data_IF_372680899101
#
_entry.id   IF_372680899101
#
_cell.length_a   1.000
_cell.length_b   1.000
_cell.length_c   1.000
_cell.angle_alpha   90.00
_cell.angle_beta   90.00
_cell.angle_gamma   90.00
#
_symmetry.space_group_name_H-M   'P 1'
#
loop_
_entity.id
_entity.type
_entity.pdbx_description
1 polymer ?
#
# COMPACT_ATOMS: atom_id res chain seq x y z
N UNK A 1 3.58 17.45 -31.59
CA UNK A 1 2.91 15.89 -31.17
C UNK A 1 3.58 15.81 -32.57
N UNK A 2 4.27 14.38 -31.92
CA UNK A 2 4.90 13.22 -33.14
C UNK A 2 3.99 12.12 -33.08
N UNK A 3 3.32 11.60 -33.83
CA UNK A 3 2.70 10.25 -33.99
C UNK A 3 3.56 9.50 -34.39
N UNK A 4 3.81 7.98 -33.67
CA UNK A 4 4.54 7.24 -34.41
C UNK A 4 3.52 6.36 -34.98
N UNK A 5 3.96 5.75 -36.41
CA UNK A 5 2.61 5.11 -37.64
C UNK A 5 3.90 4.12 -37.40
N UNK A 6 3.04 2.78 -36.97
CA UNK A 6 3.55 1.45 -37.42
C UNK A 6 3.13 1.43 -38.82
N UNK A 7 4.04 1.05 -39.45
CA UNK A 7 4.81 1.01 -40.90
C UNK A 7 4.07 -0.45 -41.83
N UNK A 8 4.57 -1.19 -40.92
CA UNK A 8 3.76 -2.61 -40.96
C UNK A 8 2.03 -3.05 -40.89
N UNK A 9 1.31 -2.11 -39.97
CA UNK A 9 -0.08 -2.37 -39.73
C UNK A 9 -1.05 -1.45 -40.65
N UNK A 10 -0.71 -0.32 -40.86
CA UNK A 10 -1.30 0.27 -41.61
C UNK A 10 -2.40 1.24 -40.86
N UNK A 11 -1.73 1.46 -39.41
CA UNK A 11 -2.41 1.63 -38.25
C UNK A 11 -1.84 2.80 -37.95
N UNK A 12 -2.96 3.69 -37.65
CA UNK A 12 -2.17 4.98 -36.36
C UNK A 12 -2.11 4.14 -34.91
N UNK A 13 -1.31 4.01 -33.97
CA UNK A 13 -1.65 2.74 -32.74
C UNK A 13 -2.40 4.64 -32.01
N UNK A 14 -3.74 4.46 -31.72
CA UNK A 14 -4.37 5.42 -31.72
C UNK A 14 -4.28 6.01 -30.16
N UNK A 15 -3.74 5.44 -29.28
CA UNK A 15 -3.78 5.78 -28.22
C UNK A 15 -2.07 5.60 -27.51
N UNK A 16 -1.21 7.17 -27.75
CA UNK A 16 -0.36 6.88 -26.33
C UNK A 16 -0.92 6.50 -25.59
N UNK A 17 -0.28 5.59 -24.47
CA UNK A 17 -0.02 4.90 -23.49
C UNK A 17 -0.05 6.48 -22.30
N UNK A 18 -1.27 6.80 -22.08
CA UNK A 18 -0.50 8.14 -21.01
C UNK A 18 -0.20 7.64 -19.72
N UNK A 19 1.27 7.82 -19.64
CA UNK A 19 1.56 7.52 -18.36
C UNK A 19 1.24 8.45 -17.09
N UNK A 20 0.24 7.74 -16.84
CA UNK A 20 -0.01 8.62 -15.48
C UNK A 20 0.83 8.34 -14.57
N UNK A 21 1.32 9.02 -13.82
CA UNK A 21 1.97 8.67 -12.32
C UNK A 21 1.36 8.92 -11.45
N UNK A 22 1.31 8.03 -10.09
CA UNK A 22 0.13 9.00 -9.06
C UNK A 22 1.53 8.71 -8.15
N UNK A 23 0.63 9.68 -7.23
CA UNK A 23 0.96 10.20 -5.96
C UNK A 23 0.48 9.61 -4.96
N UNK A 24 1.28 9.23 -3.98
CA UNK A 24 0.86 8.02 -2.89
C UNK A 24 1.32 8.40 -1.26
N UNK A 25 0.52 8.75 -0.38
CA UNK A 25 0.84 8.92 0.89
C UNK A 25 0.78 7.33 1.68
N UNK A 26 1.55 6.85 1.52
CA UNK A 26 1.62 5.64 2.60
C UNK A 26 2.03 5.60 4.16
N UNK A 27 0.80 6.40 5.10
CA UNK A 27 0.43 6.46 6.22
C UNK A 27 0.67 5.21 7.51
N UNK A 28 0.88 5.47 8.33
CA UNK A 28 0.94 4.87 9.72
C UNK A 28 -0.58 3.95 9.71
N UNK A 29 -1.69 5.06 9.87
CA UNK A 29 -2.77 5.08 10.25
C UNK A 29 -4.11 4.64 9.04
N UNK A 30 -3.33 5.97 7.49
CA UNK A 30 -4.40 5.64 6.80
C UNK A 30 -3.35 6.01 5.82
N UNK A 31 -3.93 5.80 4.31
CA UNK A 31 -2.92 6.05 2.82
C UNK A 31 -4.06 6.84 2.09
N UNK A 32 -3.61 7.48 1.12
CA UNK A 32 -4.02 8.35 0.52
C UNK A 32 -3.61 8.15 -0.90
N UNK A 33 -4.18 8.04 -2.38
CA UNK A 33 -3.64 7.70 -3.65
C UNK A 33 -4.24 9.21 -4.17
N UNK A 34 -3.37 10.22 -5.36
CA UNK A 34 -3.59 10.87 -6.21
C UNK A 34 -2.90 10.87 -7.48
N UNK A 35 -3.80 11.79 -8.22
CA UNK A 35 -2.63 11.94 -9.73
C UNK A 35 -2.49 13.52 -10.09
N UNK A 36 -1.93 13.40 -10.80
CA UNK A 36 -1.79 15.23 -11.67
C UNK A 36 -2.58 15.30 -13.26
N UNK A 37 -3.05 16.19 -13.77
CA UNK A 37 -3.41 16.37 -15.14
C UNK A 37 -2.84 17.65 -15.51
N UNK A 38 -2.24 17.94 -15.89
CA UNK A 38 -1.75 19.24 -16.57
C UNK A 38 -1.34 19.78 -15.15
N UNK A 39 -1.85 20.85 -14.65
CA UNK A 39 -1.38 22.01 -13.60
C UNK A 39 -2.22 21.69 -12.33
N UNK A 40 -3.37 20.87 -12.62
CA UNK A 40 -4.22 20.43 -11.66
C UNK A 40 -3.49 18.97 -10.91
N UNK A 41 -4.39 18.87 -9.77
CA UNK A 41 -3.95 17.63 -8.56
C UNK A 41 -5.39 17.19 -7.98
N UNK A 42 -5.59 15.80 -8.73
CA UNK A 42 -7.03 15.08 -7.93
C UNK A 42 -6.55 13.93 -7.07
N UNK A 43 -7.13 13.96 -5.97
CA UNK A 43 -7.54 12.92 -4.70
C UNK A 43 -8.45 11.90 -5.58
N UNK A 44 -7.72 10.77 -5.45
CA UNK A 44 -8.83 9.14 -5.68
C UNK A 44 -9.93 9.18 -4.39
N UNK A 45 -10.72 9.09 -4.89
CA UNK A 45 -12.01 9.23 -3.69
C UNK A 45 -12.50 7.73 -3.40
N UNK A 46 -13.21 7.23 -2.83
CA UNK A 46 -14.41 6.00 -2.48
C UNK A 46 -15.57 6.37 -3.44
N UNK A 47 -15.79 5.52 -4.42
CA UNK A 47 -17.60 5.36 -4.71
C UNK A 47 -18.27 6.43 -4.72
N UNK A 48 -18.67 6.91 -3.57
CA UNK A 48 -19.37 7.72 -2.93
C UNK A 48 -18.79 8.92 -2.99
N UNK A 49 -17.69 9.19 -3.63
CA UNK A 49 -17.02 10.46 -3.37
C UNK A 49 -16.61 10.92 -2.48
N UNK A 50 -17.08 10.59 -0.86
CA UNK A 50 -17.45 11.02 0.65
C UNK A 50 -15.92 10.98 0.91
N UNK A 51 -15.46 10.15 0.91
CA UNK A 51 -14.06 9.72 1.29
C UNK A 51 -12.65 9.12 0.71
N UNK A 52 -11.22 10.07 1.21
CA UNK A 52 -10.15 9.72 0.38
C UNK A 52 -8.91 9.06 0.97
N UNK A 53 -9.29 8.57 2.47
CA UNK A 53 -8.81 8.02 3.36
C UNK A 53 -9.33 6.48 2.80
N UNK A 54 -7.67 5.94 3.26
CA UNK A 54 -7.89 4.47 2.96
C UNK A 54 -7.12 4.05 3.43
N UNK A 55 -7.69 3.68 4.93
CA UNK A 55 -7.23 2.80 6.34
C UNK A 55 -5.94 1.74 6.02
N UNK A 56 -4.71 2.21 6.35
CA UNK A 56 -3.88 1.05 6.33
C UNK A 56 -3.97 0.07 7.34
N UNK A 57 -4.84 -0.97 7.22
CA UNK A 57 -5.10 -1.50 7.66
C UNK A 57 -5.07 -3.11 6.73
N UNK A 58 -5.02 -4.20 7.38
CA UNK A 58 -4.82 -5.12 6.48
C UNK A 58 -5.90 -6.50 7.18
N UNK A 59 -6.69 -7.20 6.32
CA UNK A 59 -7.12 -8.73 6.49
C UNK A 59 -7.12 -9.55 6.29
N UNK A 60 -6.39 -10.72 6.71
CA UNK A 60 -5.94 -12.00 5.92
C UNK A 60 -7.20 -12.83 6.11
N UNK A 61 -8.18 -12.74 5.37
CA UNK A 61 -9.98 -13.75 4.85
C UNK A 61 -9.29 -15.02 4.41
N UNK A 62 -9.95 -15.86 3.93
CA UNK A 62 -10.24 -16.68 3.90
C UNK A 62 -10.03 -17.02 2.02
N UNK A 63 -10.35 -15.84 1.07
CA UNK A 63 -10.24 -15.73 0.11
C UNK A 63 -9.25 -14.90 -0.57
N UNK A 64 -8.60 -14.03 0.61
CA UNK A 64 -7.42 -13.60 0.20
C UNK A 64 -7.16 -12.01 1.28
N UNK A 65 -6.31 -11.24 1.08
CA UNK A 65 -5.99 -9.86 1.81
C UNK A 65 -7.00 -9.31 1.16
N UNK A 66 -7.82 -8.43 2.10
CA UNK A 66 -8.61 -7.28 2.07
C UNK A 66 -7.58 -5.83 2.57
N UNK A 67 -8.04 -4.99 2.28
CA UNK A 67 -7.06 -3.83 2.69
C UNK A 67 -8.35 -2.72 2.82
N UNK A 68 -7.91 -1.67 4.32
CA UNK A 68 -8.85 -0.82 4.41
C UNK A 68 -10.36 -0.68 5.17
N UNK A 69 -11.40 -0.14 4.94
CA UNK A 69 -12.20 -0.23 5.60
C UNK A 69 -12.93 -1.29 5.94
N UNK A 70 -13.32 -2.67 5.22
CA UNK A 70 -13.39 -3.68 4.88
C UNK A 70 -12.15 -4.45 5.88
N UNK A 71 -10.98 -4.84 6.09
CA UNK A 71 -10.13 -4.66 6.95
C UNK A 71 -10.64 -4.25 8.78
N UNK A 72 -10.35 -2.70 8.49
CA UNK A 72 -11.10 -2.51 9.55
C UNK A 72 -12.34 -3.13 10.49
N UNK A 73 -13.42 -3.04 10.11
CA UNK A 73 -14.38 -4.05 10.47
C UNK A 73 -13.95 -5.42 10.97
N UNK A 74 -13.01 -5.94 10.94
CA UNK A 74 -12.41 -6.96 11.39
C UNK A 74 -11.54 -6.65 12.46
N UNK A 75 -11.57 -5.70 12.94
CA UNK A 75 -10.09 -5.46 14.17
C UNK A 75 -11.45 -5.84 15.28
N UNK A 76 -12.31 -5.76 15.35
CA UNK A 76 -13.10 -6.57 16.60
C UNK A 76 -13.17 -8.47 16.58
N UNK A 77 -13.67 -8.64 15.81
CA UNK A 77 -14.30 -10.12 15.33
C UNK A 77 -12.91 -10.64 14.61
N UNK A 78 -11.62 -10.42 14.37
CA UNK A 78 -10.79 -11.34 14.30
C UNK A 78 -9.33 -10.48 14.03
N UNK A 79 -9.27 -9.82 15.24
CA UNK A 79 -7.98 -8.94 15.86
C UNK A 79 -6.07 -10.18 15.17
N UNK A 80 -6.49 -10.71 15.47
CA UNK A 80 -5.47 -12.11 15.35
C UNK A 80 -4.81 -12.04 14.08
N UNK A 81 -5.46 -11.85 13.08
CA UNK A 81 -5.97 -12.12 11.60
C UNK A 81 -6.10 -10.40 10.74
N UNK A 82 -6.39 -9.44 11.53
CA UNK A 82 -6.10 -8.05 11.70
C UNK A 82 -4.73 -7.07 11.63
N UNK A 83 -3.99 -6.88 10.84
CA UNK A 83 -2.96 -6.07 11.11
C UNK A 83 -3.34 -4.51 10.66
N UNK A 84 -2.45 -3.82 11.78
CA UNK A 84 -2.59 -2.27 11.41
C UNK A 84 -1.41 -1.83 11.77
N UNK A 85 -0.84 -0.53 11.84
CA UNK A 85 0.61 -0.11 12.41
C UNK A 85 1.51 -0.48 11.54
N UNK A 86 1.49 -1.29 10.09
CA UNK A 86 2.81 -1.99 9.64
C UNK A 86 4.09 -1.24 9.67
N UNK A 87 3.78 0.29 9.04
CA UNK A 87 4.88 1.47 8.80
C UNK A 87 5.48 1.46 10.84
N UNK A 88 5.19 1.05 11.82
CA UNK A 88 5.89 1.38 13.17
C UNK A 88 6.71 -0.02 13.15
N UNK A 89 6.40 -1.29 12.31
CA UNK A 89 7.20 -2.21 12.25
C UNK A 89 8.57 -2.21 11.27
N UNK A 90 8.43 -1.60 10.50
CA UNK A 90 9.61 -1.13 9.35
C UNK A 90 11.16 -0.77 9.93
N UNK A 91 11.54 -1.69 9.66
CA UNK A 91 13.51 -0.91 10.20
C UNK A 91 13.38 -1.06 11.43
N UNK A 92 12.76 -2.38 12.18
CA UNK A 92 12.88 -1.90 13.77
C UNK A 92 12.94 -3.62 13.54
N UNK A 93 13.87 -3.84 15.21
CA UNK A 93 14.47 -4.96 15.73
C UNK A 93 12.95 -5.45 16.71
N UNK A 94 12.97 -6.73 17.04
CA UNK A 94 12.00 -6.76 17.98
C UNK A 94 12.35 -6.45 19.60
N UNK A 95 13.48 -6.08 19.84
CA UNK A 95 13.82 -5.21 21.29
C UNK A 95 13.04 -3.69 21.41
N UNK A 96 13.42 -3.43 19.86
CA UNK A 96 12.47 -1.71 19.45
C UNK A 96 11.16 -1.96 19.93
N UNK A 97 10.49 -2.98 20.11
CA UNK A 97 8.98 -2.61 19.93
C UNK A 97 8.49 -3.76 21.11
N UNK A 98 9.08 -3.23 21.68
CA UNK A 98 8.66 -4.02 23.29
C UNK A 98 7.42 -2.87 23.98
N UNK A 99 7.07 -2.33 23.68
CA UNK A 99 5.65 -1.23 24.12
C UNK A 99 4.38 -1.08 22.94
N UNK A 100 4.98 -1.50 21.47
CA UNK A 100 4.06 -2.19 20.54
C UNK A 100 3.02 -3.31 20.63
N UNK A 101 4.20 -4.24 21.35
CA UNK A 101 3.63 -5.69 21.18
C UNK A 101 2.22 -6.20 22.35
N UNK A 102 2.43 -5.16 23.24
CA UNK A 102 1.60 -5.08 24.18
C UNK A 102 0.26 -4.63 23.85
N UNK A 103 0.45 -4.01 22.34
CA UNK A 103 -0.63 -2.80 21.75
C UNK A 103 -1.29 -3.23 20.87
N UNK A 104 -0.57 -4.80 20.63
CA UNK A 104 -1.02 -5.26 19.02
C UNK A 104 -1.96 -6.79 19.23
N UNK A 105 -3.12 -6.49 18.54
CA UNK A 105 -3.60 -7.92 18.54
C UNK A 105 -3.01 -9.11 17.70
N UNK A 106 -1.98 -8.85 16.79
CA UNK A 106 -1.65 -9.90 15.98
C UNK A 106 -0.21 -10.52 16.70
N UNK A 107 0.25 -11.78 16.24
CA UNK A 107 1.38 -12.10 16.61
C UNK A 107 2.72 -11.72 15.64
N UNK A 108 3.68 -10.84 16.51
CA UNK A 108 4.82 -10.30 16.00
C UNK A 108 6.24 -11.83 16.51
N UNK A 109 6.84 -11.88 15.45
CA UNK A 109 7.84 -13.03 15.79
C UNK A 109 9.39 -12.37 15.92
N UNK A 110 10.25 -13.45 17.01
CA UNK A 110 11.38 -13.15 16.94
C UNK A 110 12.26 -14.21 17.00
N UNK A 111 12.64 -14.70 15.88
CA UNK A 111 13.45 -15.77 15.58
C UNK A 111 15.07 -15.42 15.93
N UNK A 112 15.02 -14.05 15.70
CA UNK A 112 16.53 -13.70 16.12
C UNK A 112 16.17 -12.29 16.77
N UNK A 113 17.06 -12.09 17.72
CA UNK A 113 16.86 -10.81 18.52
C UNK A 113 17.61 -9.32 17.75
N UNK A 114 18.75 -10.15 16.58
CA UNK A 114 18.83 -9.26 15.59
C UNK A 114 18.31 -9.18 14.53
N UNK A 115 17.44 -10.03 14.05
CA UNK A 115 16.24 -9.94 13.13
C UNK A 115 15.34 -9.02 13.05
N UNK A 116 15.24 -8.37 11.71
CA UNK A 116 13.81 -7.98 11.21
C UNK A 116 12.68 -8.23 11.65
N UNK A 117 11.75 -7.81 12.56
CA UNK A 117 10.72 -8.20 12.94
C UNK A 117 9.72 -8.79 11.98
N UNK A 118 9.01 -9.53 11.67
CA UNK A 118 7.88 -10.59 11.06
C UNK A 118 6.56 -10.74 11.91
N UNK A 119 5.30 -10.55 11.30
CA UNK A 119 4.16 -10.94 11.38
C UNK A 119 3.78 -12.40 11.00
N UNK A 120 3.53 -12.94 11.71
CA UNK A 120 2.68 -14.68 11.84
C UNK A 120 1.32 -14.79 11.97
N UNK A 121 0.89 -15.26 10.44
CA UNK A 121 -0.42 -15.50 10.25
C UNK A 121 -0.63 -16.87 9.72
N UNK A 122 -1.20 -17.93 10.23
CA UNK A 122 -1.38 -19.02 9.96
C UNK A 122 -0.05 -20.13 10.10
N UNK A 123 0.71 -19.59 10.90
CA UNK A 123 2.13 -20.29 10.57
C UNK A 123 3.06 -19.85 9.32
N UNK A 124 2.14 -18.59 8.59
CA UNK A 124 3.25 -17.94 7.48
C UNK A 124 3.74 -16.77 7.75
N UNK A 125 4.63 -16.32 7.97
CA UNK A 125 5.64 -15.43 7.92
C UNK A 125 5.59 -13.74 7.50
N UNK A 126 5.48 -12.70 6.75
CA UNK A 126 5.12 -11.93 6.50
C UNK A 126 6.30 -10.81 6.95
N UNK A 127 6.91 -10.28 6.40
CA UNK A 127 7.45 -8.81 6.64
C UNK A 127 6.67 -7.56 6.31
N UNK A 128 7.11 -6.62 6.64
CA UNK A 128 6.49 -5.23 7.04
C UNK A 128 6.82 -4.56 5.66
N UNK A 129 7.81 -4.86 4.61
CA UNK A 129 7.53 -4.65 3.41
C UNK A 129 6.59 -5.52 2.92
N UNK A 130 6.20 -6.89 2.76
CA UNK A 130 5.71 -7.29 2.08
C UNK A 130 3.95 -6.73 2.31
N UNK A 131 3.57 -6.93 3.88
CA UNK A 131 2.59 -6.48 4.90
C UNK A 131 1.90 -4.80 3.87
N UNK A 132 2.80 -3.63 3.69
CA UNK A 132 3.08 -2.47 3.05
C UNK A 132 2.39 -3.00 1.57
N UNK A 133 3.21 -3.96 0.84
CA UNK A 133 2.97 -3.68 -0.66
C UNK A 133 1.56 -4.27 -0.77
N UNK A 134 1.14 -4.54 -0.30
CA UNK A 134 -0.52 -5.04 -0.11
C UNK A 134 -1.75 -3.82 0.15
N UNK A 135 -0.90 -2.72 0.87
CA UNK A 135 -1.82 -1.34 1.18
C UNK A 135 -1.14 -1.04 -0.31
N UNK A 136 -0.10 -0.74 -0.97
CA UNK A 136 0.39 -0.03 -2.28
C UNK A 136 -0.69 -0.74 -3.22
N UNK A 137 -1.08 -1.94 -3.36
CA UNK A 137 -1.67 -2.71 -4.37
C UNK A 137 -3.26 -2.59 -4.43
N UNK A 138 -3.48 -2.18 -3.18
CA UNK A 138 -5.08 -1.62 -3.21
C UNK A 138 -4.97 -0.38 -3.49
N UNK A 139 -4.10 0.58 -3.28
CA UNK A 139 -4.03 1.99 -3.46
C UNK A 139 -3.95 1.93 -5.03
N UNK A 140 -3.51 1.19 -5.63
CA UNK A 140 -2.96 1.29 -7.13
C UNK A 140 -4.47 0.86 -7.90
N UNK A 141 -4.71 -0.45 -7.40
CA UNK A 141 -6.32 -1.02 -7.71
C UNK A 141 -7.80 0.23 -7.83
N UNK A 142 -7.61 0.91 -6.47
CA UNK A 142 -8.41 2.05 -6.93
C UNK A 142 -8.04 3.15 -7.63
N UNK A 143 -6.73 3.34 -7.55
CA UNK A 143 -6.37 4.64 -8.59
C UNK A 143 -6.74 3.85 -10.21
N UNK A 144 -6.28 2.79 -10.45
CA UNK A 144 -6.75 2.15 -11.74
C UNK A 144 -8.29 2.09 -11.99
N UNK A 145 -8.90 1.61 -11.25
CA UNK A 145 -10.91 1.46 -11.33
C UNK A 145 -11.12 3.00 -11.62
N UNK A 146 -10.68 4.28 -10.99
CA UNK A 146 -10.76 4.90 -11.45
C UNK A 146 -10.61 5.77 -12.53
N UNK A 147 -9.04 5.55 -12.95
CA UNK A 147 -9.16 6.26 -13.94
C UNK A 147 -9.32 4.95 -15.51
N UNK A 148 -9.52 4.44 -15.17
CA UNK A 148 -9.83 3.08 -15.97
C UNK A 148 -8.41 2.87 -17.00
N UNK A 149 -7.40 2.94 -16.48
CA UNK A 149 -5.81 2.40 -17.01
C UNK A 149 -5.52 2.27 -15.93
N UNK A 150 -4.25 0.91 -16.92
CA UNK A 150 -3.16 0.62 -16.20
C UNK A 150 -2.09 1.52 -15.34
N UNK A 151 -1.80 1.23 -14.12
CA UNK A 151 -1.06 2.20 -13.48
C UNK A 151 0.22 1.68 -13.22
N UNK A 152 1.40 1.86 -13.85
CA UNK A 152 3.23 1.43 -13.93
C UNK A 152 3.88 2.24 -13.17
N UNK A 153 3.59 3.68 -12.74
CA UNK A 153 4.50 4.46 -12.16
C UNK A 153 3.93 5.07 -11.10
N UNK A 154 4.49 5.19 -10.12
CA UNK A 154 4.16 5.58 -8.29
C UNK A 154 5.41 6.81 -8.10
N UNK A 155 4.97 7.71 -6.88
CA UNK A 155 6.06 8.07 -6.06
C UNK A 155 5.34 8.09 -4.87
N UNK A 156 6.11 7.60 -3.97
CA UNK A 156 5.74 7.15 -2.67
C UNK A 156 5.99 8.12 -1.37
N UNK A 157 5.10 8.70 -0.92
CA UNK A 157 5.89 9.61 0.58
C UNK A 157 6.62 8.54 1.52
N UNK A 158 7.48 9.05 2.37
CA UNK A 158 8.33 8.18 3.01
C UNK A 158 8.72 9.85 4.04
N UNK A 159 8.69 8.95 5.65
CA UNK A 159 9.19 10.05 6.66
C UNK A 159 10.54 10.51 6.39
N UNK A 160 10.50 11.91 6.85
CA UNK A 160 11.89 12.50 6.52
C UNK A 160 13.06 11.92 7.26
N UNK A 161 12.89 11.43 8.24
CA UNK A 161 14.09 10.75 9.03
C UNK A 161 14.33 9.18 9.02
N UNK A 162 13.71 9.07 7.86
CA UNK A 162 14.13 7.33 7.01
C UNK A 162 15.12 7.50 6.36
N UNK A 163 16.21 6.83 7.15
CA UNK A 163 17.47 6.41 6.06
C UNK A 163 17.56 5.78 4.81
N UNK A 164 18.79 5.46 4.25
CA UNK A 164 18.52 5.18 2.54
C UNK A 164 18.14 3.60 2.64
N UNK A 165 18.19 2.61 3.93
CA UNK A 165 17.98 1.51 4.09
C UNK A 165 16.44 1.88 4.18
N UNK A 166 15.91 2.14 4.75
CA UNK A 166 14.64 2.30 5.09
C UNK A 166 13.50 2.90 3.42
N UNK A 167 14.24 3.56 2.94
CA UNK A 167 13.67 3.86 1.49
C UNK A 167 14.09 3.07 0.54
N UNK A 168 14.61 2.28 0.45
CA UNK A 168 14.53 0.90 -0.38
C UNK A 168 13.79 -0.22 0.01
N UNK A 169 13.77 -0.56 1.39
CA UNK A 169 13.25 -1.40 1.70
C UNK A 169 11.23 -1.17 0.93
#
# INVERSE_FOLDING_TARGET
MKIPINLKAGSVDKEEKKDVIIGIDLGTTNSLVAYADGEETFVIRDTSGSNALVPSILHFGKDGVVVGDIAREKLISAPERTIYSVKRLMGKSYQDLSSLKDSVGYNVIDQDAEALVKVEIDGKYYTPIELSAEILKELKSKAEAKLKLEISKAVITVPAYFNDAQRQA
#
